data_IF_214240451795
#
_entry.id   IF_214240451795
#
_cell.length_a   1.000
_cell.length_b   1.000
_cell.length_c   1.000
_cell.angle_alpha   90.00
_cell.angle_beta   90.00
_cell.angle_gamma   90.00
#
_symmetry.space_group_name_H-M   'P 1'
#
loop_
_entity.id
_entity.type
_entity.pdbx_description
1 polymer ?
#
# COMPACT_ATOMS: atom_id res chain seq x y z
N UNK A 1 0.60 8.69 13.68
CA UNK A 1 -0.22 9.49 12.65
C UNK A 1 -1.62 8.66 12.66
N UNK A 2 -2.29 7.44 13.08
CA UNK A 2 -3.03 6.86 13.01
C UNK A 2 -4.27 6.60 11.83
N UNK A 3 -3.06 6.21 10.80
CA UNK A 3 -3.92 5.29 9.45
C UNK A 3 -3.75 4.25 9.41
N UNK A 4 -5.09 3.92 8.81
CA UNK A 4 -5.04 2.08 8.69
C UNK A 4 -4.93 2.00 7.25
N UNK A 5 -5.27 0.22 6.99
CA UNK A 5 -5.13 -0.06 5.87
C UNK A 5 -3.90 -0.11 4.99
N UNK A 6 -3.59 1.13 3.89
CA UNK A 6 -2.24 0.45 2.91
C UNK A 6 -2.14 2.65 2.82
N UNK A 7 -0.82 2.94 2.16
CA UNK A 7 -0.45 3.75 2.01
C UNK A 7 0.70 4.10 1.36
N UNK A 8 2.20 4.99 1.16
CA UNK A 8 3.46 4.95 0.61
C UNK A 8 4.08 5.74 1.94
N UNK A 9 4.97 5.30 2.53
CA UNK A 9 6.29 5.46 3.19
C UNK A 9 7.40 6.24 2.35
N UNK A 10 8.02 7.41 2.40
CA UNK A 10 9.08 8.22 1.36
C UNK A 10 10.38 8.13 2.25
N UNK A 11 11.13 7.61 1.88
CA UNK A 11 12.57 8.13 2.83
C UNK A 11 13.50 8.56 2.06
N UNK A 12 14.86 9.25 2.66
CA UNK A 12 15.62 9.83 2.02
C UNK A 12 16.61 8.87 2.93
N UNK A 13 17.56 8.03 1.79
CA UNK A 13 18.97 7.61 2.39
C UNK A 13 19.90 7.91 1.89
N UNK A 14 21.11 8.17 3.19
CA UNK A 14 22.27 8.98 2.73
C UNK A 14 23.27 7.81 2.17
N UNK A 15 24.24 8.48 2.13
CA UNK A 15 25.82 7.67 1.25
C UNK A 15 26.01 6.75 2.60
N UNK A 16 26.09 6.80 4.11
CA UNK A 16 26.63 6.02 5.03
C UNK A 16 25.12 5.23 5.71
N UNK A 17 24.48 5.04 4.50
CA UNK A 17 22.67 4.01 5.00
C UNK A 17 22.00 4.52 6.20
N UNK A 18 22.00 5.49 6.58
CA UNK A 18 21.32 6.07 7.25
C UNK A 18 19.99 6.73 6.60
N UNK A 19 18.53 6.41 6.96
CA UNK A 19 17.44 6.71 6.67
C UNK A 19 16.41 7.79 7.45
N UNK A 20 16.05 8.93 7.14
CA UNK A 20 15.27 9.89 6.95
C UNK A 20 14.25 9.88 6.47
N UNK A 21 12.94 9.81 7.27
CA UNK A 21 11.80 9.73 6.85
C UNK A 21 11.32 11.32 6.52
N UNK A 22 10.85 11.06 5.39
CA UNK A 22 10.04 12.53 4.69
C UNK A 22 8.83 12.42 4.43
N UNK A 23 7.95 11.64 4.41
CA UNK A 23 6.35 11.51 4.44
C UNK A 23 6.00 10.15 4.29
N UNK A 24 4.47 10.48 4.51
CA UNK A 24 3.07 9.15 4.71
C UNK A 24 2.22 9.57 3.57
N UNK A 25 2.23 9.35 2.22
CA UNK A 25 1.32 9.48 1.55
C UNK A 25 0.13 8.64 1.96
N UNK A 26 -1.15 8.98 2.34
CA UNK A 26 -2.29 8.00 2.78
C UNK A 26 -3.33 7.62 1.40
N UNK A 27 -2.74 8.13 0.33
CA UNK A 27 -3.63 8.07 -1.20
C UNK A 27 -2.91 8.15 -2.02
N UNK A 28 -1.84 7.25 -2.21
CA UNK A 28 -0.63 7.17 -3.32
C UNK A 28 -0.95 7.18 -4.91
N UNK A 29 -0.77 7.55 -5.81
CA UNK A 29 -0.74 7.08 -7.02
C UNK A 29 -1.29 5.70 -7.39
N UNK A 30 -1.88 5.27 -8.68
CA UNK A 30 -2.39 3.89 -8.99
C UNK A 30 -2.37 3.86 -10.26
N UNK A 31 -1.63 4.67 -10.76
CA UNK A 31 -1.46 4.56 -12.58
C UNK A 31 -0.23 3.54 -12.81
N UNK A 32 0.00 2.85 -13.75
CA UNK A 32 1.03 1.93 -14.11
C UNK A 32 2.61 2.35 -13.99
N UNK A 33 2.45 3.77 -14.14
CA UNK A 33 3.17 4.43 -13.57
C UNK A 33 3.70 5.08 -12.34
N UNK A 34 2.85 4.31 -11.47
CA UNK A 34 3.07 5.00 -10.06
C UNK A 34 3.96 3.97 -9.35
N UNK A 35 4.46 4.47 -8.07
CA UNK A 35 5.88 3.61 -7.22
C UNK A 35 4.98 2.85 -6.74
N UNK A 36 3.77 2.75 -6.18
CA UNK A 36 2.48 1.39 -5.60
C UNK A 36 2.93 0.58 -6.81
N UNK A 37 2.14 0.61 -7.55
CA UNK A 37 1.93 -0.15 -8.66
C UNK A 37 3.24 -0.88 -9.49
N UNK A 38 4.19 -0.21 -9.61
CA UNK A 38 5.93 -0.69 -10.21
C UNK A 38 6.33 -1.57 -9.08
N UNK A 39 5.96 -0.85 -7.56
CA UNK A 39 6.85 -1.75 -6.65
C UNK A 39 5.85 -3.28 -6.61
N UNK A 40 4.84 -3.17 -6.52
CA UNK A 40 4.03 -4.63 -6.12
C UNK A 40 4.14 -5.42 -7.67
N UNK A 41 4.67 -5.03 -8.85
CA UNK A 41 4.93 -5.84 -9.84
C UNK A 41 6.47 -6.69 -9.62
N UNK A 42 7.21 -5.46 -9.32
CA UNK A 42 8.76 -6.29 -8.84
C UNK A 42 8.83 -7.02 -7.62
N UNK A 43 7.88 -7.35 -7.10
CA UNK A 43 7.64 -8.21 -6.28
C UNK A 43 6.20 -9.38 -6.97
N UNK A 44 6.13 -9.55 -8.03
CA UNK A 44 5.72 -10.09 -8.57
C UNK A 44 3.80 -10.28 -8.32
N UNK A 45 3.45 -9.06 -8.09
CA UNK A 45 2.22 -8.80 -8.01
C UNK A 45 1.35 -8.13 -9.11
N UNK A 46 0.28 -8.82 -9.70
CA UNK A 46 -0.56 -7.93 -10.62
C UNK A 46 -1.15 -6.47 -9.99
N UNK A 47 -1.59 -6.02 -10.99
CA UNK A 47 -2.57 -4.60 -10.73
C UNK A 47 -3.16 -5.21 -10.33
N UNK A 48 -4.32 -6.08 -10.65
CA UNK A 48 -5.51 -6.41 -10.20
C UNK A 48 -5.40 -7.26 -8.65
N UNK A 49 -4.49 -8.08 -8.33
CA UNK A 49 -4.36 -8.86 -6.99
C UNK A 49 -3.97 -7.66 -5.82
N UNK A 50 -3.00 -6.36 -6.44
CA UNK A 50 -3.00 -5.47 -5.45
C UNK A 50 -4.17 -4.42 -4.92
N UNK A 51 -5.06 -4.42 -6.11
CA UNK A 51 -6.23 -3.90 -6.02
C UNK A 51 -7.38 -4.48 -4.95
N UNK A 52 -7.51 -6.13 -5.40
CA UNK A 52 -7.64 -6.66 -4.39
C UNK A 52 -7.57 -7.13 -3.06
N UNK A 53 -6.10 -6.84 -2.78
CA UNK A 53 -5.58 -7.18 -1.25
C UNK A 53 -5.87 -5.87 -0.86
N UNK A 54 -5.65 -4.29 -1.43
CA UNK A 54 -6.39 -3.44 -0.94
C UNK A 54 -7.97 -3.71 -0.25
N UNK A 55 -8.77 -3.37 -1.44
CA UNK A 55 -10.27 -3.79 -1.06
C UNK A 55 -10.05 -4.54 0.30
N UNK A 56 -9.61 -5.81 0.20
CA UNK A 56 -9.71 -6.89 0.98
C UNK A 56 -9.31 -6.30 2.81
N UNK A 57 -8.25 -5.50 2.83
CA UNK A 57 -8.17 -4.66 3.93
C UNK A 57 -8.95 -3.85 4.22
N UNK A 58 -9.99 -3.27 4.08
CA UNK A 58 -10.86 -2.88 4.11
C UNK A 58 -12.65 -3.43 4.95
N UNK A 59 -11.99 -4.68 4.12
CA UNK A 59 -13.34 -5.75 4.64
C UNK A 59 -12.72 -6.77 6.03
N UNK A 60 -11.15 -6.85 6.10
CA UNK A 60 -10.92 -7.15 7.44
C UNK A 60 -11.26 -6.56 8.85
N UNK A 61 -10.97 -5.51 8.76
CA UNK A 61 -12.02 -4.33 9.91
C UNK A 61 -13.28 -4.25 9.65
N UNK A 62 -14.29 -4.68 9.18
CA UNK A 62 -15.37 -5.30 9.02
C UNK A 62 -15.67 -6.11 9.51
N UNK A 63 -14.86 -6.88 10.11
CA UNK A 63 -15.00 -8.67 10.23
C UNK A 63 -16.03 -8.03 12.14
N UNK A 64 -16.46 -7.07 12.22
CA UNK A 64 -17.55 -6.87 12.69
C UNK A 64 -19.23 -6.61 12.29
N UNK A 65 -19.04 -6.77 10.69
CA UNK A 65 -19.66 -6.88 9.68
C UNK A 65 -19.80 -8.13 8.64
N UNK A 66 -20.21 -9.39 9.14
CA UNK A 66 -20.36 -10.18 8.03
C UNK A 66 -20.53 -9.87 6.84
N UNK A 67 -19.40 -10.15 5.97
CA UNK A 67 -19.61 -10.97 4.70
C UNK A 67 -19.04 -11.98 4.22
N UNK A 68 -20.30 -13.04 3.84
CA UNK A 68 -20.17 -14.21 3.76
C UNK A 68 -20.04 -13.73 2.00
N UNK A 69 -18.42 -14.32 1.56
CA UNK A 69 -17.94 -14.33 -0.13
C UNK A 69 -18.00 -15.79 -0.44
N UNK A 70 -19.14 -16.99 -0.84
CA UNK A 70 -18.78 -18.17 -1.67
C UNK A 70 -17.76 -17.83 -3.01
#
# INVERSE_FOLDING_TARGET
IGCSDWGRVDFLMDEEGNHYFLEVNTSPGMTDHSLVPMAAKAAGISFDELVVKILSMTLSDNNKAHINVG
#
